data_IF_659094657947
#
_entry.id   IF_659094657947
#
_cell.length_a   1.000
_cell.length_b   1.000
_cell.length_c   1.000
_cell.angle_alpha   90.00
_cell.angle_beta   90.00
_cell.angle_gamma   90.00
#
_symmetry.space_group_name_H-M   'P 1'
#
loop_
_entity.id
_entity.type
_entity.pdbx_description
1 polymer ?
#
# COMPACT_ATOMS: atom_id res chain seq x y z
N UNK A 1 -0.18 -8.24 -24.49
CA UNK A 1 -1.30 -7.89 -22.93
C UNK A 1 -1.11 -6.79 -23.69
N UNK A 2 -2.34 -6.09 -23.26
CA UNK A 2 -2.87 -4.80 -22.75
C UNK A 2 -2.86 -4.56 -21.35
N UNK A 3 -2.05 -3.15 -20.77
CA UNK A 3 -1.89 -2.55 -19.72
C UNK A 3 -2.94 -2.97 -19.15
N UNK A 4 -3.46 -3.39 -18.03
CA UNK A 4 -4.94 -2.75 -17.43
C UNK A 4 -4.82 -1.41 -16.68
N UNK A 5 -3.48 -0.80 -16.70
CA UNK A 5 -3.67 0.59 -16.40
C UNK A 5 -3.48 1.68 -17.18
N UNK A 6 -4.10 2.71 -17.58
CA UNK A 6 -4.54 3.64 -18.02
C UNK A 6 -3.33 4.66 -17.62
N UNK A 7 -2.79 5.53 -18.99
CA UNK A 7 -1.39 6.06 -18.96
C UNK A 7 -2.31 7.98 -17.69
N UNK A 8 -0.89 8.10 -17.04
CA UNK A 8 -0.91 9.20 -16.09
C UNK A 8 -1.96 10.27 -16.59
N UNK A 9 -1.83 10.73 -17.99
CA UNK A 9 -2.41 11.83 -18.72
C UNK A 9 -3.80 11.45 -18.90
N UNK A 10 -4.47 10.52 -18.52
CA UNK A 10 -6.03 10.18 -18.86
C UNK A 10 -6.60 10.92 -17.96
N UNK A 11 -7.45 11.51 -18.43
CA UNK A 11 -8.38 12.66 -17.51
C UNK A 11 -8.97 11.51 -16.00
N UNK A 12 -9.75 10.20 -16.71
CA UNK A 12 -10.28 9.05 -16.03
C UNK A 12 -9.35 8.62 -14.73
N UNK A 13 -7.98 9.37 -14.17
CA UNK A 13 -7.15 8.60 -13.54
C UNK A 13 -6.62 10.13 -13.01
N UNK A 14 -6.93 11.24 -13.14
CA UNK A 14 -6.28 12.45 -13.31
C UNK A 14 -6.16 12.57 -11.52
N UNK A 15 -4.65 12.81 -11.19
CA UNK A 15 -4.17 13.20 -9.60
C UNK A 15 -4.98 14.54 -8.97
N UNK A 16 -5.80 13.98 -8.01
CA UNK A 16 -6.38 15.28 -7.04
C UNK A 16 -5.49 15.31 -5.51
N UNK A 17 -4.68 16.10 -5.63
CA UNK A 17 -4.30 16.34 -4.11
C UNK A 17 -4.99 16.23 -2.83
N UNK A 18 -6.33 16.57 -3.20
CA UNK A 18 -7.04 17.24 -2.25
C UNK A 18 -7.90 15.17 -1.51
N UNK A 19 -8.08 14.82 -2.47
CA UNK A 19 -8.00 13.45 -2.51
C UNK A 19 -7.31 12.01 -2.65
N UNK A 20 -6.23 12.59 -1.44
CA UNK A 20 -5.19 11.44 -0.54
C UNK A 20 -4.75 11.48 0.63
N UNK A 21 -5.07 10.15 1.07
CA UNK A 21 -4.56 9.66 2.46
C UNK A 21 -3.79 9.65 2.44
N UNK A 22 -2.98 10.03 3.60
CA UNK A 22 -1.26 9.76 3.83
C UNK A 22 -0.98 9.16 5.40
N UNK A 23 -0.81 7.96 5.26
CA UNK A 23 -0.68 6.96 6.86
C UNK A 23 0.17 8.17 7.63
N UNK A 24 0.40 7.83 9.22
CA UNK A 24 1.53 8.41 10.20
C UNK A 24 2.78 7.58 9.03
N UNK A 25 3.53 8.79 9.29
CA UNK A 25 5.36 8.05 9.39
C UNK A 25 5.70 7.74 10.49
N UNK A 26 6.18 6.76 10.38
CA UNK A 26 6.89 5.59 11.90
C UNK A 26 7.90 5.78 11.36
N UNK A 27 9.18 5.65 12.05
CA UNK A 27 10.37 5.92 12.41
C UNK A 27 10.61 4.06 12.65
N UNK A 28 11.46 3.85 12.17
CA UNK A 28 11.56 1.72 12.56
C UNK A 28 13.34 2.15 12.56
N UNK A 29 13.44 1.58 13.62
CA UNK A 29 15.36 1.12 14.14
C UNK A 29 15.33 -0.17 13.30
N UNK A 30 15.86 -0.33 12.13
CA UNK A 30 16.10 -1.14 11.11
C UNK A 30 16.44 -0.98 9.94
N UNK A 31 17.38 -1.17 9.38
CA UNK A 31 17.58 -0.99 7.56
C UNK A 31 16.75 -0.88 6.87
N UNK A 32 16.90 -0.27 5.98
CA UNK A 32 15.93 -0.33 5.11
C UNK A 32 15.81 -1.33 4.18
N UNK A 33 16.65 -2.01 3.64
CA UNK A 33 16.35 -3.40 2.82
C UNK A 33 15.89 -4.02 3.73
N UNK A 34 16.10 -4.25 5.12
CA UNK A 34 15.41 -5.13 5.99
C UNK A 34 13.55 -5.23 5.99
N UNK A 35 13.34 -3.60 6.40
CA UNK A 35 11.89 -3.20 5.90
C UNK A 35 11.53 -3.55 4.82
N UNK A 36 12.11 -3.36 3.55
CA UNK A 36 12.11 -3.44 2.42
C UNK A 36 11.49 -5.38 2.14
N UNK A 37 12.67 -6.07 3.01
CA UNK A 37 12.48 -7.70 2.19
C UNK A 37 10.78 -7.61 3.50
N UNK A 38 10.45 -7.28 4.39
CA UNK A 38 9.34 -7.33 5.16
C UNK A 38 8.53 -7.27 4.30
N UNK A 39 8.39 -5.81 3.97
CA UNK A 39 7.28 -5.41 2.94
C UNK A 39 6.82 -5.83 2.01
N UNK A 40 7.59 -6.77 0.94
CA UNK A 40 7.13 -7.45 -0.30
C UNK A 40 7.54 -8.76 0.49
N UNK A 41 7.89 -9.63 1.01
CA UNK A 41 7.20 -11.01 1.82
C UNK A 41 5.75 -11.16 2.27
N UNK A 42 5.34 -11.15 0.72
CA UNK A 42 3.27 -11.46 0.52
C UNK A 42 3.29 -12.23 1.70
N UNK A 43 3.84 -13.60 1.37
CA UNK A 43 3.56 -14.79 1.97
C UNK A 43 3.64 -15.03 3.64
N UNK A 44 4.14 -13.55 4.56
CA UNK A 44 3.95 -13.67 5.47
C UNK A 44 3.32 -12.57 6.25
N UNK A 45 2.40 -12.10 4.92
CA UNK A 45 1.34 -11.08 5.68
C UNK A 45 0.40 -11.92 6.79
N UNK A 46 -0.15 -12.96 6.72
CA UNK A 46 -0.58 -13.40 7.46
C UNK A 46 -0.22 -13.71 9.45
N UNK A 47 0.59 -13.23 9.15
CA UNK A 47 1.95 -13.26 10.96
C UNK A 47 1.67 -11.73 10.99
N UNK A 48 1.80 -10.86 10.32
CA UNK A 48 1.92 -9.11 10.99
C UNK A 48 0.74 -8.41 10.63
N UNK A 49 0.40 -8.52 9.09
CA UNK A 49 -0.66 -6.94 8.43
C UNK A 49 -1.99 -7.12 8.90
N UNK A 50 -2.36 -6.20 9.46
CA UNK A 50 -3.55 -6.23 10.23
C UNK A 50 -4.86 -5.61 9.10
N UNK A 51 -4.04 -5.38 8.03
CA UNK A 51 -5.16 -4.58 7.36
C UNK A 51 -5.10 -5.46 6.16
N UNK A 52 -4.43 -5.98 4.94
CA UNK A 52 -3.74 -6.78 3.82
C UNK A 52 -3.29 -8.68 4.76
N UNK A 53 -4.21 -8.90 5.19
CA UNK A 53 -4.11 -10.40 5.70
C UNK A 53 -3.89 -11.50 4.76
N UNK A 54 -3.68 -11.47 3.80
CA UNK A 54 -3.28 -11.92 2.40
C UNK A 54 -2.96 -11.70 1.50
N UNK A 55 -1.63 -11.60 1.01
CA UNK A 55 -1.56 -11.53 -0.21
C UNK A 55 -0.49 -11.83 -1.59
N UNK A 56 -0.30 -11.80 -2.49
CA UNK A 56 0.43 -12.77 -3.34
C UNK A 56 0.67 -12.06 -4.60
N UNK A 57 1.93 -11.74 -5.23
CA UNK A 57 2.20 -11.03 -6.69
C UNK A 57 3.67 -11.42 -6.70
N UNK A 58 3.81 -11.42 -8.14
CA UNK A 58 5.13 -11.27 -8.16
C UNK A 58 6.11 -10.02 -8.69
N UNK A 59 7.16 -9.97 -8.17
CA UNK A 59 7.74 -8.09 -8.23
C UNK A 59 8.15 -7.91 -9.62
N UNK A 60 7.14 -7.76 -10.55
CA UNK A 60 7.43 -6.97 -11.58
C UNK A 60 6.15 -5.65 -11.39
N UNK A 61 7.19 -5.03 -12.31
CA UNK A 61 5.87 -3.66 -13.03
C UNK A 61 4.45 -4.09 -14.01
N UNK A 62 3.36 -3.66 -13.43
CA UNK A 62 2.03 -4.97 -14.24
C UNK A 62 1.90 -6.20 -13.50
N UNK A 63 2.44 -6.93 -12.89
CA UNK A 63 1.91 -8.09 -12.13
C UNK A 63 0.70 -7.83 -11.63
N UNK A 64 -0.40 -8.44 -11.29
CA UNK A 64 -1.10 -8.48 -9.90
C UNK A 64 -0.63 -8.84 -8.69
N UNK A 65 -1.62 -8.08 -7.69
CA UNK A 65 -1.37 -8.54 -6.46
C UNK A 65 -2.98 -8.29 -6.16
N UNK A 66 -2.75 -9.86 -6.05
CA UNK A 66 -4.29 -10.93 -5.22
C UNK A 66 -4.25 -10.34 -3.56
N UNK A 67 -4.87 -9.67 -3.05
CA UNK A 67 -4.99 -9.10 -1.44
C UNK A 67 -6.51 -9.85 -1.17
N UNK A 68 -6.39 -10.00 0.21
CA UNK A 68 -7.52 -9.99 1.26
C UNK A 68 -7.30 -8.93 2.12
N UNK A 69 -8.31 -8.33 2.31
CA UNK A 69 -8.03 -7.61 3.09
C UNK A 69 -9.18 -7.08 3.66
N UNK A 70 -8.99 -6.82 5.41
CA UNK A 70 -9.86 -6.71 6.27
C UNK A 70 -10.87 -5.68 6.38
N UNK A 71 -12.06 -5.73 6.42
CA UNK A 71 -13.07 -4.44 6.49
C UNK A 71 -12.69 -3.46 7.58
N UNK A 72 -12.69 -2.48 7.82
CA UNK A 72 -12.55 -1.18 9.05
C UNK A 72 -14.56 -0.64 9.60
N UNK A 73 -15.22 -1.52 8.26
CA UNK A 73 -16.60 -0.76 8.73
C UNK A 73 -17.55 -1.85 9.32
N UNK A 74 -16.90 -3.08 9.33
CA UNK A 74 -17.50 -4.16 10.02
C UNK A 74 -16.57 -5.28 10.38
N UNK A 75 -16.96 -5.20 11.70
CA UNK A 75 -16.20 -6.72 12.24
C UNK A 75 -16.43 -7.69 11.55
N UNK A 76 -14.85 -8.69 11.44
CA UNK A 76 -15.01 -9.76 11.00
C UNK A 76 -15.15 -10.45 9.56
N UNK A 77 -15.22 -8.79 8.99
CA UNK A 77 -15.58 -9.10 7.33
C UNK A 77 -13.88 -8.88 6.81
N UNK A 78 -14.17 -9.61 5.70
CA UNK A 78 -12.84 -9.77 4.83
C UNK A 78 -13.42 -9.73 3.56
N UNK A 79 -12.77 -9.15 2.16
CA UNK A 79 -13.15 -8.87 0.81
C UNK A 79 -11.64 -8.82 -0.28
N UNK A 80 -11.95 -9.69 -1.07
CA UNK A 80 -10.83 -9.80 -2.26
C UNK A 80 -10.59 -8.77 -2.87
N UNK A 81 -9.79 -8.67 -3.21
CA UNK A 81 -9.13 -7.14 -4.39
C UNK A 81 -7.82 -7.39 -5.42
N UNK A 82 -7.82 -7.21 -6.19
CA UNK A 82 -6.36 -6.95 -7.52
C UNK A 82 -6.70 -5.42 -7.95
N UNK A 83 -5.04 -5.31 -7.38
CA UNK A 83 -4.69 -4.06 -7.94
C UNK A 83 -3.43 -4.50 -9.24
N UNK A 84 -2.74 -3.81 -9.44
CA UNK A 84 -0.70 -3.81 -10.41
C UNK A 84 -0.28 -3.14 -9.65
N UNK A 85 1.26 -3.92 -10.13
CA UNK A 85 2.35 -3.06 -9.97
C UNK A 85 2.21 -2.25 -10.72
N UNK A 86 2.64 -1.01 -9.97
CA UNK A 86 2.54 0.80 -11.06
C UNK A 86 4.09 1.30 -10.94
N UNK A 87 4.54 0.85 -9.53
CA UNK A 87 6.05 0.86 -9.33
C UNK A 87 7.35 0.32 -8.53
N UNK A 88 8.32 0.08 -8.88
CA UNK A 88 9.14 -0.55 -8.05
C UNK A 88 10.43 0.13 -8.23
N UNK A 89 10.96 0.43 -7.15
CA UNK A 89 11.81 0.95 -6.97
C UNK A 89 13.00 0.12 -5.63
N UNK A 90 13.73 -0.35 -5.42
CA UNK A 90 13.85 -1.60 -4.10
C UNK A 90 14.99 -0.54 -3.39
N UNK A 91 15.58 0.06 -2.37
CA UNK A 91 14.46 -0.52 -1.34
C UNK A 91 13.41 0.36 -0.70
N UNK A 92 13.22 1.56 -2.24
CA UNK A 92 12.28 3.12 -1.42
C UNK A 92 11.16 3.19 -1.49
N UNK A 93 10.63 1.90 -2.55
CA UNK A 93 9.23 2.53 -3.09
C UNK A 93 8.35 0.96 -3.55
N UNK A 94 6.92 0.69 -3.44
CA UNK A 94 6.58 0.30 -4.50
C UNK A 94 4.87 1.01 -4.05
N UNK A 95 4.65 1.01 -5.07
CA UNK A 95 3.08 1.13 -5.68
C UNK A 95 2.22 -0.16 -6.35
N UNK A 96 0.91 -0.47 -6.12
CA UNK A 96 0.49 -0.38 -6.69
C UNK A 96 -1.25 0.14 -7.07
N UNK A 97 -2.05 0.13 -7.76
CA UNK A 97 -2.75 0.77 -8.51
C UNK A 97 -4.16 -0.33 -8.84
N UNK A 98 -5.07 0.32 -8.50
CA UNK A 98 -6.47 0.15 -8.83
C UNK A 98 -6.97 0.37 -10.12
N UNK A 99 -7.50 -0.42 -11.22
CA UNK A 99 -7.66 0.02 -12.80
C UNK A 99 -9.04 0.72 -12.60
N UNK A 100 -8.59 2.15 -13.45
CA UNK A 100 -9.89 1.86 -14.02
C UNK A 100 -11.02 0.97 -14.79
N UNK A 101 -12.44 0.80 -14.44
CA UNK A 101 -13.22 0.26 -15.44
C UNK A 101 -14.60 0.91 -15.22
N UNK A 102 -15.29 0.67 -16.13
CA UNK A 102 -16.51 1.22 -16.31
C UNK A 102 -17.76 0.62 -15.64
N UNK A 103 -17.74 -0.55 -15.48
CA UNK A 103 -18.83 -0.84 -13.67
C UNK A 103 -18.23 -0.16 -13.03
N UNK A 104 -16.98 0.02 -12.46
CA UNK A 104 -16.54 0.43 -11.09
C UNK A 104 -14.86 1.82 -11.37
N UNK A 105 -15.99 2.66 -11.49
CA UNK A 105 -14.74 3.94 -12.24
C UNK A 105 -14.72 4.34 -10.94
N UNK A 106 -13.71 3.84 -10.06
CA UNK A 106 -12.78 4.70 -8.46
C UNK A 106 -10.97 4.04 -8.52
N UNK A 107 -10.69 4.40 -9.69
CA UNK A 107 -9.48 3.96 -9.71
C UNK A 107 -8.40 4.66 -8.90
N UNK A 108 -6.93 4.30 -8.00
CA UNK A 108 -6.72 4.20 -6.54
C UNK A 108 -5.41 4.09 -7.12
N UNK A 109 -4.42 4.72 -6.69
CA UNK A 109 -2.76 4.19 -6.59
C UNK A 109 -2.07 4.29 -5.05
N UNK A 110 -1.92 2.89 -4.49
CA UNK A 110 -1.20 2.96 -3.44
C UNK A 110 0.38 2.97 -3.70
N UNK A 111 0.96 4.51 -2.80
CA UNK A 111 2.27 4.29 -2.93
C UNK A 111 2.83 3.70 -1.44
N UNK A 112 3.69 2.73 -1.01
CA UNK A 112 4.41 2.07 -0.01
C UNK A 112 6.35 2.93 0.04
N UNK A 113 6.35 3.79 0.40
CA UNK A 113 7.38 4.61 0.97
C UNK A 113 8.38 4.01 1.75
N UNK A 114 9.53 4.00 1.64
CA UNK A 114 10.66 3.54 2.82
C UNK A 114 12.27 4.45 2.68
N UNK A 115 12.04 5.76 3.39
CA UNK A 115 13.52 6.58 3.20
C UNK A 115 14.38 6.24 4.58
N UNK A 116 15.65 5.79 3.73
CA UNK A 116 16.61 5.59 4.76
C UNK A 116 17.10 6.98 5.33
N UNK A 117 17.60 6.85 6.63
CA UNK A 117 18.20 7.97 7.80
C UNK A 117 19.70 7.48 8.17
N UNK A 118 19.67 6.34 7.74
CA UNK A 118 21.17 6.16 7.81
C UNK A 118 21.42 3.79 7.99
N UNK A 119 22.35 4.04 8.47
CA UNK A 119 22.38 1.99 7.96
C UNK A 119 21.38 1.58 8.77
N UNK A 120 20.98 1.80 9.29
CA UNK A 120 20.93 1.01 10.34
C UNK A 120 19.34 1.86 11.36
N UNK A 121 18.87 2.63 10.06
CA UNK A 121 17.44 3.21 10.87
C UNK A 121 16.58 3.60 9.38
N UNK A 122 15.25 3.48 8.97
CA UNK A 122 14.71 4.29 8.32
C UNK A 122 13.36 4.68 9.06
N UNK A 123 12.40 5.43 7.99
CA UNK A 123 11.14 5.91 8.09
C UNK A 123 10.41 5.36 7.14
N UNK A 124 9.10 4.88 7.59
CA UNK A 124 8.39 4.59 6.76
C UNK A 124 6.57 5.29 6.28
N UNK A 125 6.10 5.71 5.44
CA UNK A 125 4.62 5.91 5.13
C UNK A 125 4.05 5.53 3.94
N UNK A 126 2.60 5.12 4.04
CA UNK A 126 1.97 5.23 2.49
C UNK A 126 0.88 5.75 2.31
N UNK A 127 1.15 6.45 0.80
CA UNK A 127 -0.10 7.24 0.47
C UNK A 127 -0.91 6.43 -0.15
N UNK A 128 -2.71 6.60 -0.61
CA UNK A 128 -3.55 6.34 -1.64
C UNK A 128 -4.28 7.49 -1.88
N UNK A 129 -3.80 7.62 -3.68
CA UNK A 129 -4.50 8.44 -3.99
C UNK A 129 -5.76 8.24 -4.76
N UNK A 130 -7.05 8.52 -4.35
CA UNK A 130 -8.65 8.59 -5.14
C UNK A 130 -8.26 9.00 -5.93
N UNK A 131 -8.17 8.43 -7.39
CA UNK A 131 -7.87 9.67 -9.02
C UNK A 131 -9.56 9.26 -10.14
N UNK A 132 -9.13 10.30 -10.67
CA UNK A 132 -10.12 10.92 -11.34
C UNK A 132 -11.37 11.67 -10.71
N UNK A 133 -12.26 11.41 -11.48
CA UNK A 133 -13.24 12.84 -11.48
C UNK A 133 -14.37 12.41 -9.93
N UNK A 134 -14.42 10.97 -9.56
CA UNK A 134 -15.10 10.52 -8.63
C UNK A 134 -13.96 10.76 -7.06
N UNK A 135 -12.60 10.91 -7.19
CA UNK A 135 -11.38 10.66 -6.15
C UNK A 135 -12.25 11.44 -4.84
N UNK A 136 -12.47 12.71 -5.22
CA UNK A 136 -13.16 13.43 -3.69
C UNK A 136 -13.94 13.08 -2.94
N UNK A 137 -15.20 12.10 -3.92
CA UNK A 137 -16.00 11.83 -3.78
C UNK A 137 -15.53 10.56 -2.62
N UNK A 138 -14.64 9.44 -2.76
CA UNK A 138 -14.51 8.41 -2.27
C UNK A 138 -13.57 8.85 -1.06
N UNK A 139 -12.63 9.54 -0.80
CA UNK A 139 -11.62 10.52 0.18
C UNK A 139 -12.94 10.84 0.43
N UNK A 140 -14.08 11.36 0.76
CA UNK A 140 -15.35 12.06 1.93
C UNK A 140 -15.71 10.73 2.68
N UNK A 141 -16.36 9.48 2.33
CA UNK A 141 -16.55 8.36 2.81
C UNK A 141 -15.24 7.34 3.23
N UNK A 142 -14.56 6.74 2.09
CA UNK A 142 -13.80 5.91 2.42
C UNK A 142 -12.52 6.34 3.11
N UNK A 143 -12.26 7.74 2.99
CA UNK A 143 -10.64 8.59 3.90
C UNK A 143 -10.60 7.87 5.01
N UNK A 144 -11.44 8.57 5.83
CA UNK A 144 -11.33 8.06 7.59
C UNK A 144 -10.64 6.49 7.90
N UNK A 145 -11.76 5.54 7.26
CA UNK A 145 -11.24 4.15 7.44
C UNK A 145 -9.84 3.87 6.55
N UNK A 146 -9.59 4.17 5.48
CA UNK A 146 -8.66 3.98 4.87
C UNK A 146 -7.17 4.49 5.27
N UNK A 147 -7.30 5.25 6.23
CA UNK A 147 -6.16 6.25 7.13
C UNK A 147 -6.21 5.22 8.19
N UNK A 148 -6.92 4.61 9.28
CA UNK A 148 -6.88 3.74 10.02
C UNK A 148 -6.28 2.62 9.44
N UNK A 149 -6.32 2.18 8.45
CA UNK A 149 -5.82 0.82 7.88
C UNK A 149 -4.52 1.13 7.92
N UNK A 150 -4.10 1.98 6.65
CA UNK A 150 -2.86 2.44 6.61
C UNK A 150 -2.01 2.73 7.96
N UNK A 151 -2.45 3.45 8.75
CA UNK A 151 -1.84 3.79 10.15
C UNK A 151 -1.10 2.43 11.19
N UNK A 152 -2.38 1.53 10.89
CA UNK A 152 -2.08 0.36 11.28
C UNK A 152 -1.23 -0.73 11.08
N UNK A 153 -0.85 -0.84 9.67
CA UNK A 153 -0.39 -1.00 9.09
C UNK A 153 0.80 -0.58 9.04
N UNK A 154 1.45 0.52 9.07
CA UNK A 154 3.04 1.44 9.02
C UNK A 154 3.33 0.89 10.46
N UNK A 155 2.37 0.74 11.77
CA UNK A 155 3.11 0.31 12.94
C UNK A 155 3.12 -1.02 13.34
N UNK A 156 2.52 -1.93 12.96
CA UNK A 156 2.53 -3.32 12.16
C UNK A 156 3.94 -3.61 11.84
N UNK A 157 4.31 -2.82 10.86
CA UNK A 157 5.55 -3.38 9.49
C UNK A 157 6.65 -2.52 10.69
N UNK A 158 6.57 -1.15 11.21
CA UNK A 158 7.65 -1.33 12.36
C UNK A 158 7.98 -1.96 13.19
N UNK A 159 6.76 -2.99 13.98
CA UNK A 159 6.84 -3.99 15.30
C UNK A 159 7.60 -5.02 14.57
N UNK A 160 7.31 -5.69 13.52
CA UNK A 160 7.89 -6.73 12.37
C UNK A 160 9.25 -6.52 12.50
N UNK A 161 9.63 -5.71 11.71
CA UNK A 161 11.24 -5.27 11.06
C UNK A 161 11.88 -5.21 12.55
N UNK A 162 11.74 -4.54 13.39
CA UNK A 162 12.32 -4.21 14.85
C UNK A 162 12.34 -5.79 15.43
N UNK A 163 11.22 -6.29 15.57
CA UNK A 163 11.78 -7.82 15.78
C UNK A 163 12.52 -8.89 15.30
N UNK A 164 12.59 -8.90 14.04
CA UNK A 164 13.58 -9.13 12.78
C UNK A 164 14.61 -8.71 13.36
N UNK A 165 15.08 -7.77 13.48
CA UNK A 165 16.68 -7.50 13.79
C UNK A 165 17.04 -7.67 15.03
N UNK A 166 15.80 -8.43 16.00
CA UNK A 166 16.31 -8.89 16.87
C UNK A 166 17.13 -9.92 17.27
N UNK A 167 15.98 -11.27 15.98
CA UNK A 167 16.25 -12.19 15.85
C UNK A 167 17.51 -12.45 15.47
N UNK A 168 17.98 -11.81 14.61
CA UNK A 168 19.51 -11.60 13.24
C UNK A 168 20.20 -11.38 14.33
N UNK A 169 20.49 -11.04 15.31
CA UNK A 169 21.39 -10.22 16.55
C UNK A 169 22.27 -12.07 17.60
#
# INVERSE_FOLDING_TARGET
>A
MTDPLLPESDPRVAFDPDAVVVSETVLIEAPADLVWQVLVDFAAYPDWNPFCVEASAELELGAPVTMKLKSYLEPDTYFDNVEYISALDAPRLIAWSAPYVDAWPYPARRDQIIEALGPERCQYHSTDAFLGPHGIHVMRFAGPWVKRAFDDTAWALKARAESSVISQA
#
